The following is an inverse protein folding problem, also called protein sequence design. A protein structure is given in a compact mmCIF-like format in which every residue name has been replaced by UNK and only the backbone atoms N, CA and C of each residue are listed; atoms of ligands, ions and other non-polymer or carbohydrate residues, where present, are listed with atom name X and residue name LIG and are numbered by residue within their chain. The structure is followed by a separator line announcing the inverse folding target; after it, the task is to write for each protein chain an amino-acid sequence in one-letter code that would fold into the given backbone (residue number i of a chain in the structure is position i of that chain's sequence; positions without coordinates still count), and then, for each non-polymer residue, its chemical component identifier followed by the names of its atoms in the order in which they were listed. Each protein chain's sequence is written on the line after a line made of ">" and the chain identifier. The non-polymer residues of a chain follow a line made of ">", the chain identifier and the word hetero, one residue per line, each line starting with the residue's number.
data_IF_437291372994
#
_entry.id   IF_437291372994
#
_cell.length_a   1.000
_cell.length_b   1.000
_cell.length_c   1.000
_cell.angle_alpha   90.00
_cell.angle_beta   90.00
_cell.angle_gamma   90.00
#
_symmetry.space_group_name_H-M   'P 1'
#
loop_
_entity.id
_entity.type
_entity.pdbx_description
1 polymer ?
#
# COMPACT_ATOMS: atom_id res chain seq x y z
N UNK A 1 -18.84 30.18 -18.84
CA UNK A 1 -17.55 29.19 -18.34
C UNK A 1 -18.69 27.38 -17.95
N UNK A 2 -18.41 27.06 -19.36
CA UNK A 2 -18.82 25.68 -18.97
C UNK A 2 -18.47 24.81 -18.30
N UNK A 3 -19.06 24.79 -17.02
CA UNK A 3 -19.24 23.62 -16.07
C UNK A 3 -18.92 22.37 -16.82
N UNK A 4 -17.42 21.75 -17.50
CA UNK A 4 -17.74 20.77 -18.26
C UNK A 4 -18.14 19.74 -17.10
N UNK A 5 -18.63 18.51 -17.45
CA UNK A 5 -19.39 17.57 -16.60
C UNK A 5 -18.30 16.67 -15.92
N UNK A 6 -17.34 17.17 -14.43
CA UNK A 6 -16.83 16.88 -13.94
C UNK A 6 -16.43 15.49 -13.82
N UNK A 7 -17.69 14.74 -13.88
CA UNK A 7 -17.53 13.64 -13.85
C UNK A 7 -17.53 12.67 -15.53
N UNK A 8 -18.47 13.05 -16.24
CA UNK A 8 -17.98 12.46 -17.83
C UNK A 8 -16.53 12.71 -18.03
N UNK A 9 -15.70 13.93 -17.54
CA UNK A 9 -14.57 13.75 -17.71
C UNK A 9 -13.49 13.07 -17.14
N UNK A 10 -14.31 13.15 -15.94
CA UNK A 10 -13.14 11.62 -14.90
C UNK A 10 -13.53 10.39 -15.62
N UNK A 11 -14.46 9.54 -15.96
CA UNK A 11 -14.55 8.35 -17.02
C UNK A 11 -14.17 8.35 -18.05
N UNK A 12 -13.50 9.65 -18.47
CA UNK A 12 -12.87 9.38 -20.06
C UNK A 12 -11.25 9.13 -19.22
N UNK A 13 -10.64 10.31 -18.75
CA UNK A 13 -9.56 10.33 -18.15
C UNK A 13 -8.89 8.98 -17.30
N UNK A 14 -9.80 8.07 -16.66
CA UNK A 14 -9.34 7.39 -15.57
C UNK A 14 -8.79 6.24 -16.04
N UNK A 15 -9.00 5.77 -16.94
CA UNK A 15 -8.03 4.85 -17.95
C UNK A 15 -6.57 5.29 -18.19
N UNK A 16 -6.44 6.98 -18.49
CA UNK A 16 -4.97 7.24 -19.20
C UNK A 16 -4.59 7.41 -17.46
N UNK A 17 -5.09 8.28 -17.12
CA UNK A 17 -4.30 8.77 -15.57
C UNK A 17 -4.01 7.32 -14.64
N UNK A 18 -4.57 6.26 -14.52
CA UNK A 18 -4.18 4.89 -14.12
C UNK A 18 -2.91 4.48 -14.82
N UNK A 19 -2.98 4.60 -16.08
CA UNK A 19 -1.97 3.95 -17.26
C UNK A 19 -0.47 5.01 -16.23
N UNK A 20 -1.00 5.79 -16.64
CA UNK A 20 0.01 6.86 -16.20
C UNK A 20 0.61 6.86 -15.17
N UNK A 21 -0.34 6.69 -13.79
CA UNK A 21 0.21 6.30 -12.80
C UNK A 21 1.09 4.37 -12.24
N UNK A 22 0.81 3.93 -13.55
CA UNK A 22 1.43 2.78 -13.07
C UNK A 22 3.22 2.99 -14.20
N UNK A 23 3.38 3.72 -14.82
CA UNK A 23 4.40 4.21 -15.51
C UNK A 23 5.44 4.59 -14.36
N UNK A 24 4.87 5.84 -14.04
CA UNK A 24 5.54 6.57 -13.17
C UNK A 24 6.04 5.67 -12.05
N UNK A 25 5.17 5.11 -11.33
CA UNK A 25 5.65 3.84 -10.34
C UNK A 25 6.60 3.40 -10.80
N UNK A 26 6.82 2.68 -12.06
CA UNK A 26 7.79 1.84 -12.46
C UNK A 26 8.98 2.31 -12.77
N UNK A 27 9.30 3.62 -13.37
CA UNK A 27 9.90 4.36 -13.39
C UNK A 27 10.74 4.71 -12.11
N UNK A 28 10.21 4.53 -11.26
CA UNK A 28 10.77 4.63 -9.36
C UNK A 28 10.04 4.03 -8.63
N UNK A 29 10.31 2.65 -9.23
CA UNK A 29 10.41 1.57 -8.15
C UNK A 29 11.38 1.35 -7.12
N UNK A 30 10.93 0.58 -6.33
CA UNK A 30 11.69 0.61 -5.48
C UNK A 30 12.41 -0.80 -5.47
N UNK A 31 14.01 -0.42 -5.24
CA UNK A 31 15.02 -2.11 -5.03
C UNK A 31 14.73 -2.28 -3.77
N UNK A 32 13.36 -3.24 -3.38
CA UNK A 32 13.18 -3.75 -2.13
C UNK A 32 13.92 -4.54 -1.54
N UNK A 33 15.11 -5.39 -2.50
CA UNK A 33 15.71 -6.72 -2.27
C UNK A 33 17.12 -5.66 -1.30
N UNK A 34 17.59 -4.94 -2.07
CA UNK A 34 18.78 -3.96 -1.66
C UNK A 34 18.55 -3.09 -0.67
N UNK A 35 17.50 -2.55 -0.56
CA UNK A 35 17.04 -1.96 0.86
C UNK A 35 17.20 -2.51 2.20
N UNK A 36 16.14 -4.07 1.97
CA UNK A 36 16.16 -5.22 2.83
C UNK A 36 17.38 -5.77 3.51
N UNK A 37 18.28 -6.01 2.40
CA UNK A 37 19.19 -5.86 2.99
C UNK A 37 20.41 -5.04 3.42
N UNK A 38 20.02 -3.64 3.18
CA UNK A 38 20.75 -2.87 4.07
C UNK A 38 20.25 -2.41 5.46
N UNK A 39 19.23 -2.84 5.39
CA UNK A 39 18.77 -2.49 6.62
C UNK A 39 19.14 -3.46 7.66
N UNK A 40 19.42 -4.54 7.72
CA UNK A 40 20.08 -5.53 8.51
C UNK A 40 21.43 -4.77 9.14
N UNK A 41 21.97 -3.70 8.61
CA UNK A 41 22.96 -3.15 8.90
C UNK A 41 22.92 -2.34 10.61
N UNK A 42 21.53 -1.75 10.03
CA UNK A 42 21.23 -0.50 10.87
C UNK A 42 21.47 -1.12 12.82
N UNK A 43 22.72 -0.01 12.77
CA UNK A 43 22.98 0.07 14.58
C UNK A 43 21.72 0.96 15.17
N UNK A 44 21.89 -0.12 16.69
CA UNK A 44 20.21 -0.34 17.82
C UNK A 44 20.12 1.91 18.19
N UNK A 45 21.51 2.41 17.81
CA UNK A 45 21.43 4.25 18.29
C UNK A 45 20.72 5.13 17.53
N UNK A 46 20.22 6.23 18.38
CA UNK A 46 18.90 7.01 17.54
C UNK A 46 19.61 7.91 16.22
N UNK A 47 21.22 8.04 16.34
CA UNK A 47 21.53 9.17 15.36
C UNK A 47 21.80 8.26 14.28
N UNK A 48 22.20 6.92 14.42
CA UNK A 48 21.76 5.97 13.18
C UNK A 48 21.40 5.73 12.39
N UNK A 49 20.02 5.64 13.36
CA UNK A 49 18.61 5.53 12.69
C UNK A 49 18.05 6.52 12.22
N UNK A 50 18.46 7.63 12.12
CA UNK A 50 18.25 8.86 12.10
C UNK A 50 18.70 9.14 10.56
N UNK A 51 20.23 8.87 10.54
CA UNK A 51 20.92 9.37 9.52
C UNK A 51 20.04 8.05 8.31
N UNK A 52 20.31 6.82 8.80
CA UNK A 52 19.78 5.89 7.48
C UNK A 52 17.80 6.37 7.38
N UNK A 53 17.56 6.53 8.08
CA UNK A 53 15.92 7.51 7.48
C UNK A 53 16.10 8.43 6.93
N UNK A 54 17.50 9.42 6.84
CA UNK A 54 17.51 10.27 5.90
C UNK A 54 18.06 9.84 4.65
N UNK A 55 19.29 8.98 4.55
CA UNK A 55 19.22 8.28 3.34
C UNK A 55 18.64 7.53 2.44
N UNK A 56 17.73 6.85 3.25
CA UNK A 56 16.54 6.40 2.59
C UNK A 56 15.44 7.22 1.99
N UNK A 57 15.30 8.20 2.49
CA UNK A 57 14.09 9.19 1.55
C UNK A 57 14.42 9.64 0.51
N UNK A 58 15.87 9.66 0.10
CA UNK A 58 16.59 10.32 -1.23
C UNK A 58 16.31 9.20 -2.29
N UNK A 59 15.52 7.76 -1.77
CA UNK A 59 16.03 6.49 -2.68
C UNK A 59 14.69 6.06 -3.74
N UNK A 60 15.17 6.26 -5.12
CA UNK A 60 13.75 5.85 -5.80
C UNK A 60 12.47 5.00 -5.32
N UNK A 61 11.53 5.28 -5.43
CA UNK A 61 10.32 4.38 -4.31
C UNK A 61 10.05 4.42 -3.25
N UNK A 62 11.14 5.14 -2.51
CA UNK A 62 10.96 5.19 -1.32
C UNK A 62 9.68 6.41 -1.22
N UNK A 63 8.42 5.80 -0.21
CA UNK A 63 7.62 7.06 -0.25
C UNK A 63 7.57 7.93 1.28
N UNK A 64 8.28 7.06 2.42
CA UNK A 64 8.62 7.51 3.40
C UNK A 64 9.59 6.57 4.14
N UNK A 65 10.20 7.28 5.14
CA UNK A 65 11.10 6.65 6.01
C UNK A 65 11.28 7.49 7.44
N UNK A 66 10.50 7.31 8.71
CA UNK A 66 10.48 7.47 9.82
C UNK A 66 10.77 6.74 10.85
N UNK A 67 12.05 7.80 11.83
CA UNK A 67 12.43 6.65 13.10
C UNK A 67 11.18 6.49 13.82
N UNK A 68 11.33 5.27 14.99
CA UNK A 68 10.45 5.31 15.67
C UNK A 68 11.18 4.70 16.99
N UNK A 69 10.92 4.63 18.07
CA UNK A 69 11.53 4.65 19.55
C UNK A 69 12.61 3.18 19.55
N UNK A 70 11.78 1.92 18.92
CA UNK A 70 12.10 0.67 19.09
C UNK A 70 13.11 0.61 17.53
N UNK A 71 13.34 1.48 16.29
CA UNK A 71 13.66 1.23 15.15
C UNK A 71 13.34 2.31 14.14
N UNK A 72 13.00 1.60 12.71
CA UNK A 72 12.53 2.48 11.84
C UNK A 72 11.34 2.02 11.77
N UNK A 73 10.44 2.84 10.60
CA UNK A 73 9.01 2.62 9.59
C UNK A 73 9.38 3.08 8.15
N UNK A 74 9.53 2.29 7.24
CA UNK A 74 9.52 2.41 5.83
C UNK A 74 8.57 2.01 5.02
N UNK A 75 7.94 3.26 4.06
CA UNK A 75 6.95 2.72 3.59
C UNK A 75 7.82 2.82 1.83
N UNK A 76 7.73 1.38 0.87
CA UNK A 76 8.33 1.13 -0.36
C UNK A 76 6.94 1.57 -1.05
N UNK A 77 7.30 1.65 -2.38
CA UNK A 77 6.17 1.53 -3.67
C UNK A 77 7.41 0.82 -4.59
N UNK A 78 6.78 -0.44 -4.75
CA UNK A 78 7.18 -1.45 -6.07
C UNK A 78 6.28 -1.41 -7.35
N UNK A 79 7.03 -2.00 -8.64
CA UNK A 79 6.30 -2.69 -9.30
C UNK A 79 6.59 -4.12 -9.78
N UNK A 80 5.17 -4.95 -9.42
CA UNK A 80 5.39 -6.48 -9.62
C UNK A 80 4.86 -7.10 -10.58
N UNK A 81 5.30 -7.70 -11.11
CA UNK A 81 3.81 -8.59 -11.93
C UNK A 81 3.45 -10.05 -11.52
N UNK A 82 2.30 -9.96 -11.31
CA UNK A 82 1.90 -11.59 -10.48
C UNK A 82 1.39 -12.12 -11.33
N UNK A 83 1.50 -13.59 -11.22
CA UNK A 83 0.51 -14.40 -12.07
C UNK A 83 0.09 -15.15 -11.30
N UNK A 84 -1.54 -14.79 -11.84
CA UNK A 84 -2.24 -15.57 -10.74
C UNK A 84 -2.61 -16.73 -10.98
N UNK A 85 -2.81 -17.77 -10.41
CA UNK A 85 -2.95 -19.40 -10.46
C UNK A 85 -4.60 -19.39 -9.95
N UNK A 86 -5.47 -20.04 -11.00
CA UNK A 86 -6.70 -20.79 -9.58
C UNK A 86 -6.28 -22.30 -9.93
N UNK A 87 -6.63 -23.69 -8.75
CA UNK A 87 -6.47 -24.15 -9.09
C UNK A 87 -5.35 -25.14 -9.68
N UNK A 88 -4.20 -24.17 -9.14
CA UNK A 88 -2.53 -24.72 -10.30
C UNK A 88 -2.41 -24.20 -11.50
N UNK A 89 -3.37 -23.64 -12.11
CA UNK A 89 -3.47 -22.94 -13.45
C UNK A 89 -2.89 -21.74 -13.37
N UNK A 90 -2.55 -21.54 -14.03
CA UNK A 90 -2.12 -20.19 -14.67
C UNK A 90 -3.58 -19.22 -15.23
N UNK A 91 -3.43 -18.37 -15.19
CA UNK A 91 -5.16 -17.62 -15.08
C UNK A 91 -5.19 -17.06 -15.68
N UNK A 92 -4.01 -15.67 -15.80
CA UNK A 92 -3.84 -14.51 -16.11
C UNK A 92 -2.34 -13.74 -15.47
N UNK A 93 -1.58 -12.84 -15.82
CA UNK A 93 -0.66 -12.00 -15.40
C UNK A 93 -0.71 -10.68 -15.01
N UNK A 94 -0.68 -10.10 -14.82
CA UNK A 94 -0.96 -8.60 -14.07
C UNK A 94 0.09 -7.79 -13.59
N UNK A 95 0.52 -6.75 -13.86
CA UNK A 95 0.87 -6.01 -13.06
C UNK A 95 0.43 -4.83 -11.83
N UNK A 96 0.86 -4.92 -10.77
CA UNK A 96 0.54 -4.23 -9.78
C UNK A 96 1.67 -3.18 -8.80
N UNK A 97 0.83 -2.39 -8.34
CA UNK A 97 1.70 -1.69 -7.73
C UNK A 97 1.58 -2.35 -6.48
N UNK A 98 2.98 -2.19 -5.73
CA UNK A 98 3.04 -2.97 -3.87
C UNK A 98 3.22 -1.64 -3.20
N UNK A 99 2.53 -1.15 -2.39
CA UNK A 99 2.68 -0.71 -1.15
C UNK A 99 3.56 -1.41 -0.14
N UNK A 100 4.61 -1.47 0.33
CA UNK A 100 4.46 -2.21 1.61
C UNK A 100 5.38 -1.74 2.80
N UNK A 101 5.10 -1.84 3.67
CA UNK A 101 5.42 -1.03 5.26
C UNK A 101 6.41 -2.02 5.75
N UNK A 102 7.79 -1.34 6.37
CA UNK A 102 8.70 -1.94 7.00
C UNK A 102 8.41 -1.30 8.33
N UNK A 103 8.50 -2.02 9.11
CA UNK A 103 9.10 -2.23 10.44
C UNK A 103 10.39 -2.91 11.01
N UNK A 104 11.10 -2.11 10.93
CA UNK A 104 12.54 -2.44 11.36
C UNK A 104 12.69 -2.24 12.76
N UNK A 105 12.48 -3.40 14.05
CA UNK A 105 13.56 -3.27 15.00
C UNK A 105 14.50 -3.36 15.41
N UNK A 106 15.52 -2.68 15.58
CA UNK A 106 16.74 -2.64 16.02
C UNK A 106 16.95 -2.78 17.67
N UNK A 107 17.57 -4.13 18.57
CA UNK A 107 17.87 -4.04 19.37
C UNK A 107 19.66 -4.22 19.75
N UNK A 108 19.62 -4.40 20.86
CA UNK A 108 21.12 -4.99 20.96
C UNK A 108 21.71 -5.87 20.15
N UNK A 109 21.20 -7.20 19.91
CA UNK A 109 20.85 -8.53 19.81
C UNK A 109 20.50 -8.49 18.83
N UNK A 110 19.45 -8.04 18.41
CA UNK A 110 18.63 -8.70 17.59
C UNK A 110 17.84 -8.02 16.56
N UNK A 111 17.49 -8.16 15.04
CA UNK A 111 16.98 -6.84 13.91
C UNK A 111 16.20 -8.13 14.03
N UNK A 112 14.36 -6.79 13.81
CA UNK A 112 13.13 -7.82 13.92
C UNK A 112 12.85 -7.19 12.42
N UNK A 113 11.94 -8.18 11.81
CA UNK A 113 10.95 -7.21 10.64
C UNK A 113 9.78 -7.49 10.91
N UNK A 114 8.76 -6.47 10.47
CA UNK A 114 7.33 -6.51 10.69
C UNK A 114 7.16 -5.99 9.25
N UNK A 115 6.42 -7.02 8.37
CA UNK A 115 5.82 -6.48 7.06
C UNK A 115 4.57 -6.30 7.08
N UNK A 116 4.22 -5.12 6.33
CA UNK A 116 2.30 -5.17 6.02
C UNK A 116 2.39 -5.07 4.39
N UNK A 117 1.80 -5.65 3.30
CA UNK A 117 1.85 -5.03 1.97
C UNK A 117 0.22 -4.52 1.41
N UNK A 118 -0.01 -3.54 0.68
CA UNK A 118 -1.36 -3.37 0.08
C UNK A 118 -0.76 -3.69 -1.80
N UNK A 119 -1.67 -4.49 -2.58
CA UNK A 119 -1.51 -4.34 -3.63
C UNK A 119 -2.77 -3.74 -4.65
N UNK A 120 -2.10 -2.72 -5.67
CA UNK A 120 -3.39 -2.25 -6.55
C UNK A 120 -3.05 -2.70 -7.70
N UNK A 121 -4.04 -2.63 -8.84
CA UNK A 121 -4.23 -3.26 -10.10
C UNK A 121 -4.09 -1.80 -11.13
N UNK A 122 -4.06 -1.67 -11.73
CA UNK A 122 -4.11 -0.63 -13.06
C UNK A 122 -5.95 -0.36 -12.51
N UNK A 123 -6.71 -1.34 -12.73
CA UNK A 123 -8.64 -1.61 -12.14
C UNK A 123 -8.42 -0.45 -11.09
N UNK A 124 -7.89 -0.85 -9.73
CA UNK A 124 -7.98 0.20 -8.62
C UNK A 124 -7.59 1.31 -8.79
N UNK A 125 -6.29 1.77 -9.42
CA UNK A 125 -6.42 3.07 -9.82
C UNK A 125 -7.13 3.91 -10.47
N UNK A 126 -7.85 2.86 -11.58
CA UNK A 126 -9.19 3.73 -12.35
C UNK A 126 -10.34 3.89 -11.48
N UNK A 127 -10.85 2.99 -10.58
CA UNK A 127 -12.21 3.21 -10.16
C UNK A 127 -11.71 4.11 -8.97
N UNK A 128 -10.70 4.49 -8.33
CA UNK A 128 -10.45 5.21 -7.54
C UNK A 128 -10.76 6.78 -7.68
N UNK A 129 -10.27 6.89 -9.39
CA UNK A 129 -10.72 8.19 -10.14
C UNK A 129 -11.91 8.46 -10.39
N UNK A 130 -12.71 7.64 -11.11
CA UNK A 130 -14.22 7.33 -11.21
C UNK A 130 -14.84 7.50 -10.29
N UNK A 131 -14.53 7.34 -8.96
CA UNK A 131 -15.46 7.90 -7.77
C UNK A 131 -15.01 8.19 -6.67
N UNK A 132 -14.30 8.84 -6.72
CA UNK A 132 -13.59 10.14 -5.66
C UNK A 132 -13.39 11.27 -5.95
N UNK A 133 -13.15 12.22 -5.45
CA UNK A 133 -12.25 13.38 -5.96
C UNK A 133 -11.12 13.80 -5.22
N UNK A 134 -9.95 12.21 -6.03
CA UNK A 134 -8.76 12.18 -6.16
C UNK A 134 -8.30 13.24 -7.26
N UNK A 135 -7.14 13.92 -7.10
CA UNK A 135 -6.61 14.85 -8.01
C UNK A 135 -6.29 14.33 -9.16
N UNK A 136 -6.50 14.99 -10.40
CA UNK A 136 -6.61 14.34 -11.85
C UNK A 136 -5.18 14.90 -12.33
N UNK A 137 -4.09 15.31 -11.65
CA UNK A 137 -3.29 15.56 -11.43
C UNK A 137 -1.89 14.67 -10.54
N UNK A 138 -1.19 13.93 -10.31
CA UNK A 138 -0.28 13.24 -9.48
C UNK A 138 -1.13 12.62 -8.28
N UNK A 139 -1.96 11.66 -9.35
CA UNK A 139 -2.69 10.43 -8.92
C UNK A 139 -1.81 9.54 -8.44
N UNK A 140 -0.62 8.97 -8.06
CA UNK A 140 0.54 8.62 -8.13
C UNK A 140 0.76 8.44 -6.56
N UNK A 141 0.75 9.92 -6.45
CA UNK A 141 1.08 10.64 -4.68
C UNK A 141 -0.09 10.62 -4.18
N UNK A 142 -1.57 10.86 -4.59
CA UNK A 142 -2.81 10.30 -3.95
C UNK A 142 -2.87 9.08 -3.37
N UNK A 143 -2.22 8.16 -3.88
CA UNK A 143 -2.51 6.79 -3.70
C UNK A 143 -1.21 6.71 -2.56
N UNK A 144 -0.11 7.16 -2.71
CA UNK A 144 1.16 7.31 -1.63
C UNK A 144 0.43 7.46 -0.79
N UNK A 145 -0.20 8.45 -0.56
CA UNK A 145 -0.99 8.76 0.67
C UNK A 145 -1.90 7.79 1.58
N UNK A 146 -2.47 7.70 0.40
CA UNK A 146 -4.03 7.08 1.21
C UNK A 146 -3.46 5.20 1.19
N UNK A 147 -2.53 5.12 1.04
CA UNK A 147 -1.53 3.37 0.84
C UNK A 147 -1.08 3.52 2.33
N UNK A 148 -0.36 4.75 2.28
CA UNK A 148 0.48 4.84 3.49
C UNK A 148 -0.72 4.72 5.00
N UNK A 149 -1.77 5.79 5.23
CA UNK A 149 -3.05 5.08 5.68
C UNK A 149 -3.56 3.65 5.70
N UNK A 150 -3.72 3.09 4.79
CA UNK A 150 -4.18 2.00 4.62
C UNK A 150 -3.04 0.96 5.22
N UNK A 151 -2.20 1.26 5.42
CA UNK A 151 -0.96 0.09 5.83
C UNK A 151 -0.63 0.45 7.17
N UNK A 152 -1.12 1.72 7.56
CA UNK A 152 -0.99 1.86 8.98
C UNK A 152 -2.54 0.97 9.69
N UNK A 153 -3.76 1.10 9.46
CA UNK A 153 -4.42 0.64 9.75
C UNK A 153 -4.37 -1.02 9.89
N UNK A 154 -4.01 -1.28 8.68
CA UNK A 154 -3.71 -2.88 8.39
C UNK A 154 -2.99 -3.26 9.76
N UNK A 155 -1.36 -3.15 10.32
CA UNK A 155 -0.66 -2.64 10.88
C UNK A 155 -1.45 -3.06 12.50
N UNK A 156 -2.57 -2.08 12.70
CA UNK A 156 -3.32 -2.38 13.75
C UNK A 156 -4.77 -2.88 13.38
N UNK A 157 -4.95 -3.83 12.76
CA UNK A 157 -5.97 -4.48 12.76
C UNK A 157 -7.19 -3.88 12.16
N UNK A 158 -6.78 -3.23 11.57
CA UNK A 158 -8.04 -2.15 11.06
C UNK A 158 -8.92 -2.79 9.94
N UNK A 159 -9.38 -3.73 9.79
CA UNK A 159 -9.97 -4.41 8.04
C UNK A 159 -11.47 -4.36 8.54
N UNK A 160 -11.84 -3.78 8.13
CA UNK A 160 -13.47 -4.30 8.08
C UNK A 160 -13.91 -5.76 7.67
N UNK A 161 -14.05 -6.64 7.92
CA UNK A 161 -15.07 -8.02 7.41
C UNK A 161 -16.50 -7.63 7.00
N UNK A 162 -17.39 -8.04 6.21
CA UNK A 162 -18.72 -7.75 5.79
C UNK A 162 -18.46 -9.61 5.00
N UNK A 163 -19.24 -10.79 5.19
CA UNK A 163 -19.64 -11.77 4.67
C UNK A 163 -17.87 -12.22 4.28
N UNK A 164 -17.65 -12.85 3.36
CA UNK A 164 -16.26 -12.93 2.73
C UNK A 164 -15.43 -12.14 1.69
N UNK A 165 -15.51 -10.87 2.29
CA UNK A 165 -15.11 -9.57 1.84
C UNK A 165 -14.35 -8.77 2.88
N UNK A 166 -13.32 -8.45 2.36
CA UNK A 166 -12.87 -7.77 3.47
C UNK A 166 -12.47 -6.27 2.99
N UNK A 167 -12.51 -4.86 3.57
CA UNK A 167 -12.79 -3.60 3.42
C UNK A 167 -11.36 -2.99 4.31
N UNK A 168 -10.61 -2.13 3.77
CA UNK A 168 -9.56 -1.00 4.16
C UNK A 168 -10.53 0.56 4.20
N UNK A 169 -10.54 0.98 5.58
CA UNK A 169 -11.02 2.17 5.18
C UNK A 169 -10.28 3.20 4.11
N UNK A 170 -11.07 4.21 3.28
CA UNK A 170 -10.74 5.52 2.56
C UNK A 170 -10.87 6.36 2.99
N UNK A 171 -10.38 7.68 2.54
CA UNK A 171 -10.97 8.66 3.27
C UNK A 171 -12.48 9.22 2.77
N UNK A 172 -12.63 8.61 1.77
CA UNK A 172 -14.56 8.50 1.31
C UNK A 172 -14.93 7.47 0.19
N UNK A 173 -14.98 6.28 1.08
CA UNK A 173 -14.64 5.00 0.50
C UNK A 173 -13.90 3.89 1.09
N UNK A 174 -14.15 2.96 0.73
CA UNK A 174 -13.49 1.43 1.31
C UNK A 174 -12.42 1.12 -0.02
N UNK A 175 -11.20 0.43 0.17
CA UNK A 175 -10.70 -0.39 -1.02
C UNK A 175 -11.17 -1.72 -0.31
N UNK A 176 -11.99 -2.35 -1.63
CA UNK A 176 -12.17 -4.22 -1.36
C UNK A 176 -11.78 -4.66 -1.44
N UNK A 177 -11.11 -5.29 -1.17
CA UNK A 177 -9.83 -6.84 -1.79
C UNK A 177 -10.18 -7.92 -0.45
N UNK A 178 -9.08 -8.74 0.10
CA UNK A 178 -8.74 -9.76 0.65
C UNK A 178 -7.34 -10.17 0.76
N UNK A 179 -7.42 -10.84 1.53
CA UNK A 179 -6.02 -11.17 1.97
C UNK A 179 -5.34 -12.68 1.22
N UNK A 180 -4.16 -12.11 0.49
CA UNK A 180 -3.48 -13.04 -0.06
C UNK A 180 -1.90 -13.26 0.61
N UNK A 181 -1.60 -14.27 0.46
CA UNK A 181 -0.10 -14.90 0.70
C UNK A 181 0.86 -14.91 -0.07
N UNK A 182 1.80 -14.40 0.57
CA UNK A 182 3.51 -13.87 -0.85
C UNK A 182 4.64 -14.66 -0.06
N UNK A 183 5.36 -15.83 -0.67
CA UNK A 183 5.92 -15.77 -0.13
C UNK A 183 7.29 -14.84 0.08
N UNK A 184 8.21 -14.72 1.26
CA UNK A 184 9.53 -13.78 1.89
C UNK A 184 10.19 -14.41 0.72
N UNK A 185 10.64 -13.22 -0.45
CA UNK A 185 12.16 -13.35 -0.77
C UNK A 185 13.38 -13.78 -0.22
N UNK A 186 14.43 -14.96 -0.01
CA UNK A 186 15.44 -15.27 0.45
C UNK A 186 16.73 -13.82 -0.28
N UNK A 187 16.56 -13.05 -1.12
CA UNK A 187 17.56 -11.88 -1.52
C UNK A 187 16.93 -11.00 -0.68
N UNK A 188 16.32 -11.01 -0.01
CA UNK A 188 15.86 -9.73 1.21
C UNK A 188 16.59 -9.35 2.51
N UNK A 189 17.27 -10.92 2.65
CA UNK A 189 18.63 -11.03 3.12
C UNK A 189 18.38 -12.47 4.29
N UNK A 190 18.95 -12.41 5.59
CA UNK A 190 19.23 -13.29 6.32
C UNK A 190 18.00 -13.31 7.31
N UNK A 191 17.40 -12.52 7.63
CA UNK A 191 15.92 -12.87 8.44
C UNK A 191 15.02 -13.29 7.61
N UNK A 192 14.79 -13.58 6.28
CA UNK A 192 13.95 -13.74 5.22
C UNK A 192 14.42 -15.32 4.77
N UNK A 193 15.62 -15.94 4.67
CA UNK A 193 15.59 -17.36 4.37
C UNK A 193 14.98 -18.20 4.82
N UNK A 194 14.27 -18.08 6.00
CA UNK A 194 13.53 -19.02 6.40
C UNK A 194 11.97 -18.42 7.04
N UNK A 195 11.66 -17.32 6.26
CA UNK A 195 10.86 -16.48 6.75
C UNK A 195 9.60 -16.79 6.57
N UNK A 196 8.73 -16.12 7.62
CA UNK A 196 7.03 -16.97 7.51
C UNK A 196 6.56 -16.04 5.76
N UNK A 197 5.75 -16.45 4.82
CA UNK A 197 5.31 -15.61 3.98
C UNK A 197 4.40 -14.53 4.64
N UNK A 198 4.19 -13.32 3.69
CA UNK A 198 3.93 -12.39 3.99
C UNK A 198 2.22 -12.38 4.00
N UNK A 199 1.49 -11.81 4.15
CA UNK A 199 0.27 -11.38 4.35
C UNK A 199 -0.22 -9.97 3.56
N UNK A 200 -0.53 -9.64 2.36
CA UNK A 200 -0.50 -8.50 1.64
C UNK A 200 -2.13 -8.47 1.15
N UNK A 201 -2.62 -7.03 1.74
CA UNK A 201 -4.12 -6.81 1.31
C UNK A 201 -4.32 -6.83 -0.29
N UNK A 202 -4.87 -7.74 -1.06
CA UNK A 202 -4.96 -7.37 -2.22
C UNK A 202 -5.98 -6.45 -2.85
N UNK A 203 -5.99 -5.71 -2.71
CA UNK A 203 -7.25 -4.64 -3.22
C UNK A 203 -7.62 -4.80 -4.86
N UNK A 204 -9.25 -5.33 -4.83
CA UNK A 204 -9.49 -5.50 -6.12
C UNK A 204 -10.95 -4.67 -6.40
N UNK A 205 -10.92 -3.36 -5.91
CA UNK A 205 -11.82 -2.47 -6.36
C UNK A 205 -11.80 -1.26 -5.00
N UNK A 206 -12.07 -0.18 -5.37
CA UNK A 206 -12.49 0.95 -4.88
C UNK A 206 -14.28 1.00 -4.89
N UNK A 207 -14.45 1.37 -3.80
CA UNK A 207 -16.06 2.22 -3.42
C UNK A 207 -16.14 3.38 -3.10
N UNK A 208 -16.94 3.76 -3.59
CA UNK A 208 -17.10 5.08 -3.11
C UNK A 208 -18.00 5.13 -2.28
N UNK A 209 -18.70 6.45 -1.35
CA UNK A 209 -19.48 6.28 -0.19
C UNK A 209 -21.27 5.65 -0.46
N UNK A 210 -21.28 6.04 -1.76
CA UNK A 210 -22.90 5.90 -2.59
C UNK A 210 -23.05 4.07 -3.01
N UNK A 211 -21.52 3.63 -3.12
CA UNK A 211 -21.72 2.09 -4.09
C UNK A 211 -21.53 1.08 -2.69
N UNK A 212 -21.35 1.31 -1.23
CA UNK A 212 -20.94 0.65 -0.48
C UNK A 212 -22.53 0.23 0.34
N UNK A 213 -22.02 -1.41 0.82
CA UNK A 213 -23.66 -2.32 1.21
C UNK A 213 -23.30 -1.47 2.47
N UNK A 214 -24.65 -1.37 3.42
CA UNK A 214 -25.11 -0.61 4.30
C UNK A 214 -24.20 -0.76 5.80
N UNK A 215 -23.90 -2.14 5.39
CA UNK A 215 -23.53 -2.68 6.72
C UNK A 215 -21.91 -2.08 7.06
N UNK A 216 -21.26 -2.23 5.26
CA UNK A 216 -20.06 -1.31 5.23
C UNK A 216 -19.94 0.07 5.82
N UNK A 217 -21.13 0.62 4.79
CA UNK A 217 -21.19 2.05 5.42
C UNK A 217 -21.37 2.72 7.10
N UNK A 218 -22.21 1.39 7.52
CA UNK A 218 -22.24 1.52 8.97
C UNK A 218 -21.02 2.00 9.72
N UNK A 219 -20.31 0.37 9.63
CA UNK A 219 -18.69 0.39 10.10
C UNK A 219 -17.64 1.36 9.33
N UNK A 220 -18.04 2.20 8.49
CA UNK A 220 -17.11 3.22 7.59
C UNK A 220 -17.26 4.40 8.53
N UNK A 221 -18.74 4.72 8.60
CA UNK A 221 -19.25 5.94 8.93
C UNK A 221 -18.66 5.90 10.69
N UNK A 222 -19.12 4.97 11.33
CA UNK A 222 -18.49 4.47 12.54
C UNK A 222 -17.09 4.57 13.07
N UNK A 223 -16.31 3.94 11.97
CA UNK A 223 -15.05 4.42 12.18
C UNK A 223 -13.87 5.70 12.06
N UNK A 224 -14.61 6.16 11.47
CA UNK A 224 -14.78 7.89 10.41
C UNK A 224 -15.36 8.77 11.52
N UNK A 225 -16.12 8.86 12.39
CA UNK A 225 -16.46 9.57 13.07
C UNK A 225 -15.93 9.27 14.50
N UNK A 226 -15.54 8.29 15.03
CA UNK A 226 -14.49 8.12 15.98
C UNK A 226 -12.82 8.71 15.83
N UNK A 227 -12.51 9.00 14.53
CA UNK A 227 -11.28 9.18 14.51
C UNK A 227 -11.57 10.95 14.34
N UNK A 228 -12.69 11.42 14.21
CA UNK A 228 -12.60 12.89 14.42
C UNK A 228 -12.87 13.92 15.62
N UNK A 229 -13.12 12.27 16.78
CA UNK A 229 -14.09 12.81 18.20
C UNK A 229 -12.16 12.63 18.90
N UNK A 230 -11.21 12.10 18.21
CA UNK A 230 -10.05 11.37 19.25
C UNK A 230 -9.02 12.53 18.59
#
# INVERSE_FOLDING_TARGET
>A
MRVVDLEHARGSLARGLAGQALVDAAQDNADMARILMELHSIAPNPRSRQRFAARLRGRRGVVSARTVADGLVILLRSVMTVDLRKDGAACFREDRIAWTRVHVRSGKRAIGFQMDAVHATRHVLQRRVERSDCPLDGLLGDMDAAMARALTRLAQGGVLTDREDDYLLAQRGVWAGGTEVMPADPAWGPAFRHGAALEVFAIRTFLGEEEMRPTVWLGWSEATSGARAA
#
